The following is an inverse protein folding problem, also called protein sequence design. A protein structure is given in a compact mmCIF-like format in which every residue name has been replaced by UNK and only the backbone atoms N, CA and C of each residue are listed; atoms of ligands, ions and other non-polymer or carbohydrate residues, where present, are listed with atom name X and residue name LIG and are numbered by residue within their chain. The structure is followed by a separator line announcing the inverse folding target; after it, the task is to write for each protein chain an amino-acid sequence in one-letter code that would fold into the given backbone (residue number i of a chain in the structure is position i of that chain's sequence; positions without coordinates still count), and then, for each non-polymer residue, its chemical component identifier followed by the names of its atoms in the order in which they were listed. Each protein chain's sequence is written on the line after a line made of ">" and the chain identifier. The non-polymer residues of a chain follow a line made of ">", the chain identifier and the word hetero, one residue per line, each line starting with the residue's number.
data_IF_279183217019
#
_entry.id   IF_279183217019
#
_cell.length_a   1.000
_cell.length_b   1.000
_cell.length_c   1.000
_cell.angle_alpha   90.00
_cell.angle_beta   90.00
_cell.angle_gamma   90.00
#
_symmetry.space_group_name_H-M   'P 1'
#
loop_
_entity.id
_entity.type
_entity.pdbx_description
1 polymer ?
#
# COMPACT_ATOMS: atom_id res chain seq x y z
N UNK A 1 -16.68 11.03 13.05
CA UNK A 1 -18.19 10.80 13.45
C UNK A 1 -18.07 12.23 14.35
N UNK A 2 -17.22 12.55 15.17
CA UNK A 2 -17.24 13.94 16.13
C UNK A 2 -17.84 14.96 15.89
N UNK A 3 -17.64 15.04 14.45
CA UNK A 3 -18.30 16.75 13.66
C UNK A 3 -19.86 16.13 13.50
N UNK A 4 -20.68 15.01 13.56
CA UNK A 4 -21.64 14.94 13.09
C UNK A 4 -22.39 14.96 14.42
N UNK A 5 -21.72 14.11 15.58
CA UNK A 5 -22.45 14.42 17.06
C UNK A 5 -22.81 15.89 17.29
N UNK A 6 -21.25 16.59 17.32
CA UNK A 6 -21.34 18.12 17.51
C UNK A 6 -22.61 19.22 16.95
N UNK A 7 -23.00 18.43 15.92
CA UNK A 7 -23.77 19.52 14.93
C UNK A 7 -25.08 18.76 14.63
N UNK A 8 -25.52 17.39 15.19
CA UNK A 8 -26.96 16.96 15.19
C UNK A 8 -28.32 17.72 15.72
N UNK A 9 -27.81 18.49 16.74
CA UNK A 9 -29.26 19.00 17.48
C UNK A 9 -28.64 20.65 17.24
N UNK A 10 -27.91 20.91 16.46
CA UNK A 10 -27.62 22.51 16.37
C UNK A 10 -28.20 23.80 15.34
N UNK A 11 -27.30 24.40 14.97
CA UNK A 11 -27.49 24.75 13.63
C UNK A 11 -27.09 24.38 12.55
N UNK A 12 -26.08 23.55 12.23
CA UNK A 12 -25.67 22.92 11.39
C UNK A 12 -26.09 21.51 10.78
N UNK A 13 -27.64 21.50 11.63
CA UNK A 13 -27.90 20.16 11.22
C UNK A 13 -28.42 19.62 9.43
N UNK A 14 -28.22 20.15 9.10
CA UNK A 14 -28.72 19.76 7.29
C UNK A 14 -27.02 19.12 7.43
N UNK A 15 -26.31 19.68 7.43
CA UNK A 15 -24.63 19.08 7.15
C UNK A 15 -24.65 18.17 7.59
N UNK A 16 -24.93 18.14 8.95
CA UNK A 16 -24.87 17.05 9.58
C UNK A 16 -25.31 15.77 8.92
N UNK A 17 -26.99 16.25 8.81
CA UNK A 17 -27.52 14.81 7.94
C UNK A 17 -27.49 14.46 6.63
N UNK A 18 -26.46 15.14 6.41
CA UNK A 18 -25.92 15.39 5.14
C UNK A 18 -24.65 14.09 5.14
N UNK A 19 -23.91 14.64 6.36
CA UNK A 19 -22.26 14.00 6.05
C UNK A 19 -22.74 12.08 6.71
N UNK A 20 -23.94 11.91 7.61
CA UNK A 20 -24.00 10.71 8.37
C UNK A 20 -24.87 9.73 7.27
N UNK A 21 -25.31 10.75 5.99
CA UNK A 21 -26.21 9.77 5.30
C UNK A 21 -25.03 9.08 4.11
N UNK A 22 -23.75 9.69 3.87
CA UNK A 22 -22.44 9.95 3.37
C UNK A 22 -21.89 8.75 4.08
N UNK A 23 -21.87 8.14 5.88
CA UNK A 23 -20.99 7.74 5.91
C UNK A 23 -21.76 6.70 6.19
N UNK A 24 -23.30 6.33 6.21
CA UNK A 24 -23.84 5.44 6.50
C UNK A 24 -23.63 4.65 4.91
N UNK A 25 -23.83 5.13 3.85
CA UNK A 25 -22.98 4.06 2.44
C UNK A 25 -21.49 3.82 2.31
N UNK A 26 -20.76 4.20 2.94
CA UNK A 26 -19.81 4.15 3.20
C UNK A 26 -19.34 2.92 3.90
N UNK A 27 -19.63 2.65 5.11
CA UNK A 27 -19.94 1.73 5.83
C UNK A 27 -20.74 0.54 5.45
N UNK A 28 -21.57 0.44 4.97
CA UNK A 28 -22.14 -0.72 4.39
C UNK A 28 -21.68 -1.13 3.40
N UNK A 29 -21.06 -0.36 2.46
CA UNK A 29 -20.46 -0.86 1.50
C UNK A 29 -18.85 -1.66 2.03
N UNK A 30 -18.49 -0.96 2.83
CA UNK A 30 -16.96 -1.58 3.45
C UNK A 30 -17.96 -3.16 3.69
N UNK A 31 -18.96 -3.32 5.05
CA UNK A 31 -19.28 -4.23 5.39
C UNK A 31 -19.75 -5.39 4.24
N UNK A 32 -20.14 -4.99 2.89
CA UNK A 32 -20.37 -5.94 2.15
C UNK A 32 -18.97 -6.57 1.15
N UNK A 33 -18.64 -5.72 1.05
CA UNK A 33 -17.04 -5.87 -0.03
C UNK A 33 -16.03 -5.69 0.19
N UNK A 34 -15.69 -5.11 1.85
CA UNK A 34 -14.94 -5.16 2.30
C UNK A 34 -14.34 -3.53 2.00
N UNK A 35 -13.20 -3.15 2.54
CA UNK A 35 -12.04 -1.83 2.79
C UNK A 35 -11.41 -1.94 1.54
N UNK A 36 -10.76 -2.89 0.61
CA UNK A 36 -9.86 -2.97 0.13
C UNK A 36 -10.83 -2.62 -1.96
N UNK A 37 -12.10 -3.32 -1.41
CA UNK A 37 -12.88 -3.03 -2.78
C UNK A 37 -13.27 -1.60 -2.81
N UNK A 38 -13.44 -1.16 -1.82
CA UNK A 38 -14.41 0.30 -1.53
C UNK A 38 -13.08 1.45 -1.94
N UNK A 39 -11.66 1.33 -1.94
CA UNK A 39 -10.80 1.86 -1.91
C UNK A 39 -10.25 1.91 -3.53
N UNK A 40 -10.49 0.67 -4.00
CA UNK A 40 -9.93 0.61 -5.63
C UNK A 40 -10.69 0.83 -6.97
N UNK A 41 -12.18 0.83 -6.56
CA UNK A 41 -13.15 0.53 -7.39
C UNK A 41 -14.37 1.79 -7.53
N UNK A 42 -14.24 2.37 -8.61
CA UNK A 42 -15.71 3.66 -8.84
C UNK A 42 -16.63 3.26 -8.37
N UNK A 43 -17.26 4.38 -7.73
CA UNK A 43 -18.63 4.08 -6.89
C UNK A 43 -19.79 3.62 -7.69
N UNK A 44 -19.30 4.10 -9.03
CA UNK A 44 -20.66 3.60 -9.76
C UNK A 44 -20.59 2.30 -10.33
N UNK A 45 -19.48 1.39 -10.35
CA UNK A 45 -19.07 0.09 -10.47
C UNK A 45 -19.59 -0.84 -8.92
N UNK A 46 -19.56 -0.14 -7.70
CA UNK A 46 -20.01 -0.79 -6.52
C UNK A 46 -21.39 -0.74 -6.32
N UNK A 47 -22.45 0.27 -7.20
CA UNK A 47 -23.45 0.41 -6.84
C UNK A 47 -24.09 -0.45 -7.27
N UNK A 48 -23.62 -1.68 -8.01
CA UNK A 48 -24.12 -2.54 -8.98
C UNK A 48 -23.85 -4.47 -7.97
N UNK A 49 -23.16 -4.30 -6.87
CA UNK A 49 -23.07 -5.16 -6.38
C UNK A 49 -23.05 -5.00 -5.02
N UNK A 50 -23.76 -3.60 -4.51
CA UNK A 50 -23.95 -3.47 -2.79
C UNK A 50 -25.21 -2.59 -2.60
N UNK A 51 -26.06 -3.52 -2.14
CA UNK A 51 -27.65 -3.15 -1.76
C UNK A 51 -27.30 -2.12 -0.41
N UNK A 52 -27.21 -0.89 -0.51
CA UNK A 52 -27.31 0.43 0.14
C UNK A 52 -28.77 0.49 0.67
N UNK A 53 -28.96 0.17 1.74
CA UNK A 53 -30.33 0.82 2.14
C UNK A 53 -30.67 2.09 2.30
N UNK A 54 -31.79 2.73 2.28
CA UNK A 54 -31.89 4.20 2.08
C UNK A 54 -32.48 4.90 3.14
N UNK A 55 -32.60 4.13 4.43
CA UNK A 55 -32.78 5.06 5.97
C UNK A 55 -31.11 5.13 6.30
N UNK A 56 -30.83 6.44 6.91
CA UNK A 56 -29.20 6.42 7.75
C UNK A 56 -29.37 6.04 8.65
N UNK A 57 -28.34 5.69 9.07
CA UNK A 57 -28.09 4.85 10.62
C UNK A 57 -28.29 6.05 11.61
N UNK A 58 -28.61 5.63 12.68
CA UNK A 58 -28.68 6.55 14.14
C UNK A 58 -27.15 7.05 14.34
N UNK A 59 -27.20 7.98 14.93
CA UNK A 59 -25.43 8.53 15.02
C UNK A 59 -24.56 7.80 15.84
N UNK A 60 -25.14 7.16 16.99
CA UNK A 60 -24.73 5.88 17.63
C UNK A 60 -24.75 4.44 16.96
N UNK A 61 -25.29 4.24 16.37
CA UNK A 61 -24.96 3.17 15.37
C UNK A 61 -23.83 3.15 14.08
N UNK A 62 -23.78 4.37 13.32
CA UNK A 62 -23.11 4.28 12.77
C UNK A 62 -21.06 5.28 13.77
N UNK A 63 -21.21 4.88 14.47
CA UNK A 63 -20.26 5.09 15.51
C UNK A 63 -19.96 3.70 16.06
N UNK A 64 -20.88 3.18 16.39
CA UNK A 64 -20.69 1.72 16.88
C UNK A 64 -19.86 0.98 15.77
N UNK A 65 -20.11 1.05 14.44
CA UNK A 65 -20.01 0.12 13.44
C UNK A 65 -18.90 0.81 12.93
N UNK A 66 -18.36 2.45 12.74
CA UNK A 66 -16.46 2.72 12.36
C UNK A 66 -15.81 2.13 12.97
N UNK A 67 -16.30 2.28 14.33
CA UNK A 67 -15.42 1.42 15.69
C UNK A 67 -15.20 -0.35 15.04
N UNK A 68 -16.02 -0.91 14.95
CA UNK A 68 -15.87 -2.42 14.63
C UNK A 68 -14.99 -2.38 13.26
N UNK A 69 -14.89 -1.43 12.75
CA UNK A 69 -14.14 -1.64 10.98
C UNK A 69 -12.66 -1.66 11.59
N UNK A 70 -12.25 -2.92 11.49
CA UNK A 70 -10.50 -3.31 12.03
C UNK A 70 -10.11 -2.82 11.03
N UNK A 71 -9.19 -1.83 10.03
CA UNK A 71 -8.06 -1.73 8.61
C UNK A 71 -7.20 -3.31 9.78
N UNK A 72 -7.03 -4.21 8.59
CA UNK A 72 -6.24 -4.99 8.92
C UNK A 72 -4.57 -3.84 9.06
N UNK A 73 -4.06 -4.23 9.78
CA UNK A 73 -2.89 -3.27 9.89
C UNK A 73 -1.77 -3.89 8.86
N UNK A 74 -1.96 -3.54 7.49
CA UNK A 74 -1.05 -3.65 6.53
C UNK A 74 0.69 -3.65 6.64
N UNK A 75 0.75 -3.31 8.16
CA UNK A 75 2.24 -2.59 8.29
C UNK A 75 3.39 -4.13 8.23
N UNK A 76 4.10 -3.96 7.12
CA UNK A 76 4.71 -5.17 6.81
C UNK A 76 5.86 -5.93 7.88
N UNK A 77 5.27 -7.18 8.15
CA UNK A 77 6.26 -7.77 9.48
C UNK A 77 7.64 -6.92 9.58
N UNK A 78 8.15 -6.67 10.84
CA UNK A 78 9.60 -6.26 10.68
C UNK A 78 10.35 -7.58 10.56
N UNK A 79 11.47 -7.73 9.39
CA UNK A 79 11.99 -8.66 9.34
C UNK A 79 13.47 -8.48 9.78
N UNK A 80 13.71 -9.01 10.83
CA UNK A 80 14.51 -9.34 11.31
C UNK A 80 16.25 -10.18 10.53
N UNK A 81 16.44 -9.86 9.62
CA UNK A 81 17.42 -10.79 9.00
C UNK A 81 18.76 -10.88 9.04
N UNK A 82 19.72 -10.97 9.71
CA UNK A 82 20.79 -11.61 9.55
C UNK A 82 21.50 -12.65 8.05
N UNK A 83 22.10 -11.63 7.68
CA UNK A 83 22.84 -11.97 6.42
C UNK A 83 24.17 -12.63 6.78
N UNK A 84 24.47 -13.90 7.32
CA UNK A 84 26.30 -13.93 7.78
C UNK A 84 26.63 -14.89 6.20
N UNK A 85 27.82 -13.89 6.33
CA UNK A 85 28.78 -15.18 5.06
C UNK A 85 29.24 -16.43 5.89
N UNK A 86 29.08 -17.50 4.79
CA UNK A 86 29.29 -18.89 6.06
C UNK A 86 31.07 -18.94 5.05
N UNK A 87 31.81 -18.46 4.49
CA UNK A 87 33.40 -18.17 4.24
C UNK A 87 33.66 -17.15 3.81
N UNK A 88 35.03 -17.23 3.86
CA UNK A 88 35.75 -15.83 3.61
C UNK A 88 35.91 -15.76 2.54
N UNK A 89 35.79 -14.68 2.06
CA UNK A 89 35.78 -14.05 0.67
C UNK A 89 37.11 -13.64 0.78
N UNK A 90 38.09 -14.91 -0.82
CA UNK A 90 39.47 -14.08 -1.05
C UNK A 90 39.13 -12.06 -1.00
N UNK A 91 41.38 -12.15 -1.23
CA UNK A 91 41.40 -10.39 -0.79
C UNK A 91 40.78 -9.72 -2.35
N UNK A 92 40.46 -10.51 -3.37
CA UNK A 92 39.82 -9.65 -4.74
C UNK A 92 38.84 -10.66 -4.75
N UNK A 93 37.78 -9.73 -5.15
CA UNK A 93 36.13 -10.66 -5.12
C UNK A 93 36.02 -10.44 -6.03
N UNK A 94 36.01 -8.93 -7.06
CA UNK A 94 35.46 -9.07 -8.58
C UNK A 94 36.48 -8.98 -9.06
N UNK A 95 36.46 -9.22 -10.52
CA UNK A 95 37.43 -8.92 -11.46
C UNK A 95 36.89 -9.21 -12.81
N UNK A 96 36.87 -7.62 -13.45
CA UNK A 96 36.31 -8.16 -15.05
C UNK A 96 36.78 -7.63 -15.80
N UNK A 97 36.87 -7.99 -16.95
CA UNK A 97 37.40 -7.54 -18.01
C UNK A 97 36.66 -7.01 -19.50
N UNK A 98 36.52 -5.60 -19.76
CA UNK A 98 35.20 -5.80 -21.28
C UNK A 98 34.25 -6.38 -20.77
N UNK A 99 33.52 -6.12 -19.47
CA UNK A 99 32.29 -6.55 -19.20
C UNK A 99 31.18 -6.25 -19.93
N UNK A 100 30.66 -7.14 -20.60
CA UNK A 100 29.38 -7.15 -21.51
C UNK A 100 28.31 -8.02 -21.03
N UNK A 101 26.85 -7.46 -20.59
CA UNK A 101 25.67 -8.51 -19.66
C UNK A 101 25.00 -7.98 -20.72
N UNK A 102 23.86 -9.33 -20.83
CA UNK A 102 22.51 -9.21 -22.15
C UNK A 102 22.32 -10.62 -22.12
N UNK A 103 20.77 -10.79 -23.02
CA UNK A 103 21.03 -12.00 -23.60
C UNK A 103 21.60 -12.57 -24.91
N UNK A 104 20.89 -13.68 -25.54
CA UNK A 104 21.09 -13.46 -27.01
C UNK A 104 21.05 -12.55 -27.98
N UNK A 105 21.91 -11.86 -28.81
CA UNK A 105 21.12 -11.15 -29.49
C UNK A 105 20.62 -9.76 -28.78
N UNK A 106 21.09 -9.35 -27.84
CA UNK A 106 20.45 -8.04 -27.11
C UNK A 106 21.55 -8.06 -25.38
N UNK A 107 22.07 -7.04 -25.85
CA UNK A 107 23.81 -6.53 -24.43
C UNK A 107 22.32 -5.81 -24.02
N UNK A 108 22.64 -5.72 -22.81
CA UNK A 108 21.45 -4.63 -21.57
C UNK A 108 22.62 -3.56 -21.28
N UNK A 109 24.11 -4.04 -20.57
CA UNK A 109 25.07 -3.24 -20.18
C UNK A 109 26.33 -3.63 -20.97
N UNK A 110 27.11 -2.58 -20.86
CA UNK A 110 28.61 -2.89 -20.70
C UNK A 110 29.09 -1.91 -19.35
N UNK A 111 30.53 -2.28 -18.94
CA UNK A 111 30.91 -1.62 -17.93
C UNK A 111 32.48 -1.64 -18.56
N UNK A 112 33.53 -0.59 -17.68
CA UNK A 112 34.61 -0.97 -17.58
C UNK A 112 35.33 -1.57 -16.63
N UNK A 113 36.56 -2.22 -16.98
CA UNK A 113 37.22 -3.22 -16.12
C UNK A 113 36.86 -2.40 -14.60
N UNK A 114 36.32 -3.90 -13.80
CA UNK A 114 35.81 -3.24 -12.31
C UNK A 114 36.77 -4.19 -11.98
N UNK A 115 37.31 -3.75 -10.34
CA UNK A 115 38.23 -4.41 -9.15
C UNK A 115 37.44 -4.27 -8.05
N UNK A 116 37.07 -5.26 -7.58
CA UNK A 116 36.34 -5.11 -5.99
C UNK A 116 37.30 -5.92 -5.55
N UNK A 117 37.85 -5.27 -4.17
CA UNK A 117 37.98 -6.02 -3.14
C UNK A 117 37.71 -6.24 -1.59
N UNK A 118 38.09 -7.04 -0.77
CA UNK A 118 37.64 -7.23 0.64
C UNK A 118 37.21 -6.15 1.54
N UNK A 119 35.88 -5.80 1.84
CA UNK A 119 35.50 -4.86 2.80
C UNK A 119 35.18 -3.83 1.75
N UNK A 120 35.31 -3.63 0.47
CA UNK A 120 34.46 -2.54 -0.38
C UNK A 120 33.34 -2.88 -0.89
N UNK A 121 32.55 -1.86 -0.41
CA UNK A 121 30.78 -2.10 -1.51
C UNK A 121 30.84 -1.25 -2.43
N UNK A 122 30.13 -1.98 -3.51
CA UNK A 122 29.58 -1.30 -4.72
C UNK A 122 27.96 -1.17 -4.69
N UNK A 123 27.81 -0.15 -4.70
CA UNK A 123 26.08 0.21 -5.31
C UNK A 123 26.31 -0.49 -7.22
N UNK A 124 25.28 -1.04 -7.62
CA UNK A 124 24.58 -1.27 -8.98
C UNK A 124 23.41 -0.01 -9.23
N UNK A 125 23.35 1.04 -9.20
CA UNK A 125 22.39 1.62 -9.87
C UNK A 125 21.59 2.13 -11.05
N UNK A 126 20.29 1.57 -11.53
CA UNK A 126 19.92 1.87 -12.85
C UNK A 126 18.33 2.00 -12.82
N UNK A 127 17.86 2.13 -14.27
CA UNK A 127 16.47 2.67 -14.11
C UNK A 127 15.88 1.11 -14.02
N UNK A 128 14.84 0.86 -13.82
CA UNK A 128 14.22 -0.78 -14.73
C UNK A 128 14.70 -0.77 -15.74
N UNK A 129 14.92 -1.95 -16.06
CA UNK A 129 15.37 -3.05 -17.02
C UNK A 129 16.72 -2.32 -17.51
N UNK A 130 17.57 -1.50 -16.90
CA UNK A 130 18.86 -1.19 -16.96
C UNK A 130 19.84 -2.19 -17.93
N UNK A 131 19.71 -3.50 -17.23
CA UNK A 131 20.30 -4.64 -16.88
C UNK A 131 19.86 -5.83 -16.61
#
# INVERSE_FOLDING_TARGET
>A
VEYIKKNISGQNVSQAKGRLRRLTRLVQAIEQVGVEAVLSKSWLELSDAVTTTVSPFGVEEAERRVRSLHLRDHRPPRLKLHLRADQRSGELVIRTRGLRIGYPGRVLFDAPDIELRRGECAALIGPNGAG
#
